data_IF_209856261271
#
_entry.id   IF_209856261271
#
_cell.length_a   1.000
_cell.length_b   1.000
_cell.length_c   1.000
_cell.angle_alpha   90.00
_cell.angle_beta   90.00
_cell.angle_gamma   90.00
#
_symmetry.space_group_name_H-M   'P 1'
#
loop_
_entity.id
_entity.type
_entity.pdbx_description
1 polymer ?
#
# COMPACT_ATOMS: atom_id res chain seq x y z
N UNK A 1 2.90 1.50 -17.76
CA UNK A 1 1.91 1.67 -16.83
C UNK A 1 2.52 1.60 -15.24
N UNK A 2 3.63 0.70 -14.97
CA UNK A 2 3.73 1.37 -13.59
C UNK A 2 3.89 3.09 -13.39
N UNK A 3 4.73 3.55 -14.01
CA UNK A 3 5.11 4.75 -14.02
C UNK A 3 3.86 5.75 -14.22
N UNK A 4 2.77 5.35 -14.81
CA UNK A 4 1.73 6.05 -14.90
C UNK A 4 0.81 5.70 -13.90
N UNK A 5 1.11 4.78 -13.23
CA UNK A 5 0.00 4.58 -12.21
C UNK A 5 0.72 5.55 -10.92
N UNK A 6 1.92 5.30 -10.76
CA UNK A 6 2.65 6.23 -9.93
C UNK A 6 2.49 7.68 -9.97
N UNK A 7 2.99 8.27 -11.21
CA UNK A 7 2.51 9.21 -11.33
C UNK A 7 1.06 9.57 -11.31
N UNK A 8 -0.22 9.12 -11.78
CA UNK A 8 -1.25 9.17 -11.43
C UNK A 8 -1.95 9.42 -9.74
N UNK A 9 -1.42 8.23 -8.88
CA UNK A 9 -1.81 7.57 -7.60
C UNK A 9 -1.18 8.58 -6.49
N UNK A 10 0.33 8.91 -7.21
CA UNK A 10 1.32 10.25 -5.93
C UNK A 10 1.05 11.35 -6.30
N UNK A 11 0.46 11.51 -7.24
CA UNK A 11 0.71 12.93 -7.85
C UNK A 11 -0.69 14.19 -6.72
N UNK A 12 -0.70 14.70 -6.60
CA UNK A 12 -2.22 15.87 -5.96
C UNK A 12 -1.87 16.98 -7.12
N UNK A 13 -2.62 16.70 -8.21
CA UNK A 13 -2.37 17.66 -9.70
C UNK A 13 -3.80 18.15 -10.12
N UNK A 14 -4.98 16.98 -9.43
CA UNK A 14 -5.97 16.78 -10.50
C UNK A 14 -6.85 18.22 -10.49
N UNK A 15 -7.19 18.67 -11.52
CA UNK A 15 -7.77 20.16 -11.53
C UNK A 15 -9.36 20.01 -11.52
N UNK A 16 -9.36 18.19 -12.20
CA UNK A 16 -11.30 18.08 -11.76
C UNK A 16 -11.70 17.30 -10.61
N UNK A 17 -12.82 17.48 -10.39
CA UNK A 17 -13.31 16.48 -8.93
C UNK A 17 -12.80 16.83 -7.92
N UNK A 18 -12.91 16.28 -6.73
CA UNK A 18 -12.95 16.48 -5.51
C UNK A 18 -11.94 16.10 -4.80
N UNK A 19 -10.51 15.38 -5.70
CA UNK A 19 -9.94 14.50 -5.02
C UNK A 19 -8.53 14.96 -5.40
N UNK A 20 -7.30 14.61 -4.47
CA UNK A 20 -6.26 15.36 -5.26
C UNK A 20 -5.45 16.55 -5.45
N UNK A 21 -6.33 17.56 -4.89
CA UNK A 21 -6.71 19.24 -5.22
C UNK A 21 -4.95 19.43 -4.45
N UNK A 22 -4.00 19.37 -4.42
CA UNK A 22 -2.66 19.65 -3.72
C UNK A 22 -2.16 18.69 -2.53
N UNK A 23 -1.42 19.58 -1.70
CA UNK A 23 -0.85 19.71 -0.37
C UNK A 23 -1.03 21.07 0.46
N UNK A 24 -1.56 20.90 1.77
CA UNK A 24 -1.19 21.88 2.50
C UNK A 24 -0.56 21.94 3.51
N UNK A 25 0.17 23.38 3.31
CA UNK A 25 1.17 23.70 4.19
C UNK A 25 1.01 24.80 4.87
N UNK A 26 1.94 25.34 5.57
CA UNK A 26 1.84 26.40 6.67
C UNK A 26 1.50 27.66 5.62
N UNK A 27 2.56 27.63 4.44
CA UNK A 27 2.38 28.51 3.72
C UNK A 27 1.64 28.77 2.23
N UNK A 28 0.97 27.41 2.34
CA UNK A 28 -0.43 27.43 1.71
C UNK A 28 -1.21 26.01 1.00
N UNK A 29 -1.26 26.28 -0.03
CA UNK A 29 -1.93 24.85 -1.11
C UNK A 29 -0.57 24.97 -2.08
N UNK A 30 -0.08 23.74 -1.98
CA UNK A 30 0.47 23.47 -3.21
C UNK A 30 0.30 22.23 -4.16
N UNK A 31 0.62 22.37 -5.53
CA UNK A 31 0.35 21.33 -6.50
C UNK A 31 1.68 20.42 -6.37
N UNK A 32 1.50 18.99 -6.28
CA UNK A 32 2.44 17.95 -6.36
C UNK A 32 2.30 17.39 -7.75
N UNK A 33 3.20 17.13 -8.31
CA UNK A 33 3.58 16.73 -9.73
C UNK A 33 4.62 15.29 -9.54
N UNK A 34 4.34 14.08 -9.49
CA UNK A 34 5.13 12.78 -9.79
C UNK A 34 5.40 12.54 -10.64
N UNK A 35 6.68 12.17 -11.00
CA UNK A 35 7.47 12.08 -12.65
C UNK A 35 8.21 10.58 -12.08
N UNK A 36 8.03 9.55 -12.34
CA UNK A 36 8.72 8.00 -12.13
C UNK A 36 9.37 7.70 -13.36
N UNK A 37 11.01 7.90 -13.02
CA UNK A 37 11.66 7.28 -13.95
C UNK A 37 12.23 6.21 -13.63
N UNK A 38 12.39 4.92 -14.98
CA UNK A 38 13.28 4.03 -14.75
C UNK A 38 14.63 4.42 -14.84
N UNK A 39 15.54 3.55 -14.18
CA UNK A 39 16.71 3.86 -13.51
C UNK A 39 17.70 2.95 -13.22
N UNK A 40 18.91 2.46 -13.74
CA UNK A 40 19.67 1.66 -13.68
C UNK A 40 20.44 1.51 -11.69
N UNK A 41 20.29 2.81 -11.53
CA UNK A 41 20.47 2.85 -10.16
C UNK A 41 20.04 1.81 -9.04
N UNK A 42 20.84 1.49 -8.28
CA UNK A 42 20.58 0.88 -6.72
C UNK A 42 19.97 1.99 -5.70
N UNK A 43 19.49 1.53 -4.70
CA UNK A 43 19.47 2.02 -3.13
C UNK A 43 20.36 2.58 -2.71
N UNK A 44 20.81 3.33 -2.28
CA UNK A 44 19.74 4.10 -1.66
C UNK A 44 19.30 5.62 -2.78
N UNK A 45 19.74 5.21 -3.83
CA UNK A 45 19.12 6.09 -4.94
C UNK A 45 18.00 5.94 -6.01
N UNK A 46 17.57 4.73 -5.26
CA UNK A 46 16.03 4.19 -6.91
C UNK A 46 15.43 3.53 -5.50
N UNK A 47 14.22 3.15 -5.51
CA UNK A 47 13.00 2.05 -5.39
C UNK A 47 14.25 0.58 -5.43
N UNK A 48 13.52 -0.23 -4.19
CA UNK A 48 14.28 -1.43 -4.85
C UNK A 48 13.84 -2.11 -5.70
N UNK A 49 13.79 -3.28 -6.67
CA UNK A 49 13.32 -3.54 -7.95
C UNK A 49 12.40 -4.61 -7.56
N UNK A 50 11.19 -4.68 -7.77
CA UNK A 50 10.00 -5.38 -7.92
C UNK A 50 9.76 -6.27 -9.48
N UNK A 51 9.65 -7.63 -9.56
CA UNK A 51 9.32 -8.20 -10.88
C UNK A 51 8.08 -8.26 -11.10
N UNK A 52 7.83 -7.97 -12.26
CA UNK A 52 6.74 -7.68 -12.89
C UNK A 52 6.83 -8.99 -13.59
N UNK A 53 5.07 -9.50 -13.75
CA UNK A 53 4.06 -10.45 -13.82
C UNK A 53 3.24 -10.31 -14.67
N UNK A 54 3.36 -10.86 -16.04
CA UNK A 54 2.19 -11.12 -17.22
C UNK A 54 1.80 -12.20 -16.79
N UNK A 55 -0.19 -12.19 -16.10
CA UNK A 55 -0.58 -13.34 -15.93
C UNK A 55 -1.88 -13.21 -17.07
N UNK A 56 -1.87 -14.71 -18.03
CA UNK A 56 -3.25 -14.84 -18.65
C UNK A 56 -3.58 -16.05 -18.74
N UNK A 57 -4.90 -16.33 -18.38
CA UNK A 57 -4.91 -18.54 -18.41
C UNK A 57 -4.65 -19.38 -17.46
N UNK A 58 -4.13 -18.49 -16.27
CA UNK A 58 -3.99 -19.13 -15.10
C UNK A 58 -4.73 -18.80 -13.46
N UNK A 59 -4.79 -19.29 -12.66
CA UNK A 59 -5.23 -18.46 -11.48
C UNK A 59 -4.84 -17.27 -11.17
N UNK A 60 -5.41 -16.48 -10.62
CA UNK A 60 -5.40 -14.82 -10.24
C UNK A 60 -4.37 -14.88 -9.69
N UNK A 61 -3.25 -14.12 -10.21
CA UNK A 61 -1.61 -13.69 -9.22
C UNK A 61 -2.18 -13.06 -8.45
N UNK A 62 -1.59 -12.60 -7.25
CA UNK A 62 -0.91 -11.80 -6.41
C UNK A 62 -0.17 -11.01 -6.61
N UNK A 63 -0.51 -9.66 -5.73
CA UNK A 63 0.84 -8.67 -6.03
C UNK A 63 0.91 -8.74 -4.66
N UNK A 64 2.63 -8.33 -4.25
CA UNK A 64 2.86 -7.70 -2.66
C UNK A 64 4.14 -7.05 -3.05
N UNK A 65 4.76 -6.16 -2.19
CA UNK A 65 5.54 -5.70 -1.82
C UNK A 65 5.90 -5.87 -0.34
N UNK A 66 6.41 -6.34 0.13
CA UNK A 66 6.87 -6.46 1.95
C UNK A 66 8.44 -5.95 1.70
N UNK A 67 8.92 -5.13 0.52
CA UNK A 67 9.88 -3.88 0.77
C UNK A 67 10.98 -4.37 1.43
N UNK A 68 11.02 -5.95 1.34
CA UNK A 68 12.18 -6.47 2.30
C UNK A 68 13.16 -6.80 1.18
N UNK A 69 14.71 -5.86 1.51
CA UNK A 69 15.82 -5.65 1.23
C UNK A 69 16.21 -7.38 1.71
N UNK A 70 16.43 -8.35 1.41
CA UNK A 70 16.62 -10.16 1.49
C UNK A 70 17.76 -9.92 2.68
N UNK A 71 18.58 -9.17 2.55
CA UNK A 71 19.80 -8.65 2.95
C UNK A 71 19.47 -7.91 4.60
N UNK A 72 18.42 -7.15 4.78
CA UNK A 72 17.53 -6.48 5.27
C UNK A 72 17.51 -7.12 6.77
N UNK A 73 16.63 -7.95 6.04
CA UNK A 73 15.81 -9.03 6.91
C UNK A 73 16.73 -9.55 7.79
N UNK A 74 18.02 -9.58 7.62
CA UNK A 74 18.80 -10.63 8.78
C UNK A 74 19.68 -9.26 9.56
N UNK A 75 19.51 -8.04 9.72
CA UNK A 75 20.61 -7.80 10.59
C UNK A 75 20.56 -6.27 11.08
N UNK A 76 19.01 -5.41 11.25
CA UNK A 76 18.64 -4.46 11.50
C UNK A 76 17.02 -4.12 13.04
N UNK A 77 16.28 -4.61 12.08
CA UNK A 77 14.78 -4.44 12.76
C UNK A 77 14.61 -5.54 13.75
N UNK A 78 15.10 -5.73 14.53
CA UNK A 78 14.45 -6.61 16.32
C UNK A 78 13.40 -6.89 16.38
N UNK A 79 12.29 -6.39 14.95
CA UNK A 79 10.72 -6.74 15.40
C UNK A 79 10.32 -7.96 14.38
N UNK A 80 11.26 -8.41 13.48
CA UNK A 80 10.96 -9.60 12.78
C UNK A 80 11.27 -10.97 13.01
N UNK A 81 12.42 -11.19 14.05
CA UNK A 81 12.66 -12.63 14.24
C UNK A 81 11.92 -13.48 14.93
N UNK A 82 10.70 -13.49 15.55
CA UNK A 82 9.52 -14.10 16.17
C UNK A 82 8.36 -13.73 15.30
N UNK A 83 8.23 -12.86 14.32
CA UNK A 83 7.04 -12.83 13.94
C UNK A 83 6.72 -12.96 11.91
N UNK A 84 7.63 -13.41 11.76
CA UNK A 84 8.05 -14.33 10.38
C UNK A 84 6.82 -14.99 9.96
N UNK A 85 6.73 -15.61 10.62
CA UNK A 85 5.93 -17.42 10.74
C UNK A 85 4.10 -16.00 10.36
N UNK A 86 3.83 -14.68 10.77
CA UNK A 86 2.66 -14.23 10.31
C UNK A 86 2.72 -14.10 8.65
N UNK A 87 3.58 -13.85 8.44
CA UNK A 87 3.67 -13.53 6.75
C UNK A 87 3.23 -14.44 6.02
N UNK A 88 2.54 -15.19 5.46
CA UNK A 88 1.92 -16.23 4.69
C UNK A 88 2.68 -16.00 3.39
N UNK A 89 3.77 -16.25 3.05
CA UNK A 89 4.92 -16.33 1.80
C UNK A 89 4.35 -14.84 1.48
N UNK A 90 5.66 -14.24 1.75
CA UNK A 90 6.07 -12.56 1.60
C UNK A 90 6.24 -13.24 -0.07
N UNK A 91 5.15 -12.07 -0.61
CA UNK A 91 5.37 -12.40 -2.80
C UNK A 91 5.87 -10.40 -2.14
N UNK A 92 7.11 -10.61 -3.33
CA UNK A 92 7.24 -9.77 -3.58
C UNK A 92 7.08 -9.55 -5.35
N UNK A 93 6.05 -9.09 -5.87
CA UNK A 93 6.23 -9.02 -7.48
C UNK A 93 5.02 -8.04 -7.62
N UNK A 94 4.81 -7.67 -8.85
CA UNK A 94 3.10 -6.62 -9.40
C UNK A 94 2.84 -7.74 -10.61
N UNK A 95 1.72 -8.53 -10.46
CA UNK A 95 1.18 -9.27 -11.03
C UNK A 95 0.12 -8.06 -12.36
N UNK A 96 0.41 -8.16 -13.81
CA UNK A 96 -0.83 -7.97 -14.58
C UNK A 96 -1.55 -9.20 -14.68
N UNK A 97 -2.61 -9.23 -14.66
CA UNK A 97 -3.91 -10.33 -14.27
C UNK A 97 -4.82 -9.58 -15.64
N UNK A 98 -5.00 -10.35 -17.09
CA UNK A 98 -5.62 -10.16 -18.01
C UNK A 98 -6.46 -11.34 -18.93
N UNK A 99 -7.47 -11.03 -19.20
CA UNK A 99 -7.77 -12.69 -20.04
C UNK A 99 -8.39 -13.16 -19.02
N UNK A 100 -8.74 -14.80 -19.80
CA UNK A 100 -9.19 -15.63 -18.81
C UNK A 100 -8.37 -16.22 -17.76
N UNK A 101 -8.85 -16.14 -16.41
CA UNK A 101 -8.41 -16.36 -15.12
C UNK A 101 -9.22 -17.36 -14.14
N UNK A 102 -8.55 -17.97 -13.51
CA UNK A 102 -9.53 -19.12 -12.26
C UNK A 102 -9.40 -18.17 -11.17
N UNK A 103 -10.57 -17.68 -11.03
CA UNK A 103 -10.73 -17.47 -9.59
C UNK A 103 -11.58 -18.57 -8.60
N UNK A 104 -12.15 -18.18 -7.18
CA UNK A 104 -12.45 -19.34 -6.28
C UNK A 104 -13.36 -19.83 -6.79
N UNK A 105 -14.91 -19.14 -7.34
CA UNK A 105 -15.76 -19.23 -7.74
C UNK A 105 -15.62 -20.17 -9.30
N UNK A 106 -14.77 -20.07 -9.88
CA UNK A 106 -14.44 -20.48 -11.26
C UNK A 106 -13.61 -19.43 -12.34
N UNK A 107 -13.69 -19.86 -13.42
CA UNK A 107 -13.28 -19.25 -14.54
C UNK A 107 -13.88 -17.86 -14.97
N UNK A 108 -13.42 -16.86 -15.10
CA UNK A 108 -13.72 -15.54 -15.79
C UNK A 108 -13.12 -14.98 -16.62
N UNK A 109 -13.10 -13.76 -17.38
CA UNK A 109 -12.87 -12.86 -18.18
C UNK A 109 -12.42 -11.89 -17.33
N UNK A 110 -10.91 -11.68 -17.33
CA UNK A 110 -11.18 -10.32 -17.13
C UNK A 110 -10.33 -9.20 -18.38
N UNK A 111 -11.35 -7.94 -18.40
CA UNK A 111 -11.32 -7.17 -19.70
C UNK A 111 -9.77 -6.15 -18.94
N UNK A 112 -9.40 -6.07 -20.60
CA UNK A 112 -8.11 -5.17 -20.13
C UNK A 112 -7.81 -4.30 -19.67
N UNK A 113 -9.18 -3.41 -20.32
CA UNK A 113 -9.19 -1.53 -19.59
C UNK A 113 -9.74 -2.15 -18.04
N UNK A 114 -9.82 -2.98 -17.58
CA UNK A 114 -9.81 -3.09 -15.83
C UNK A 114 -8.90 -3.58 -15.35
N UNK A 115 -7.98 -4.08 -15.72
CA UNK A 115 -6.61 -5.38 -16.14
C UNK A 115 -5.75 -3.89 -15.85
N UNK A 116 -5.65 -3.08 -16.81
CA UNK A 116 -5.11 -2.01 -17.37
C UNK A 116 -5.04 -0.65 -15.72
N UNK A 117 -6.04 -0.81 -15.27
CA UNK A 117 -6.52 0.38 -13.81
C UNK A 117 -6.11 -0.30 -13.01
N UNK A 118 -6.39 -1.44 -12.97
CA UNK A 118 -6.17 -1.98 -11.35
C UNK A 118 -4.53 -2.43 -11.49
N UNK A 119 -4.09 -2.75 -12.47
CA UNK A 119 -2.21 -2.70 -12.64
C UNK A 119 -1.50 -1.40 -12.44
N UNK A 120 -2.01 -0.50 -12.81
CA UNK A 120 -1.51 1.15 -12.69
C UNK A 120 -1.71 1.35 -11.19
N UNK A 121 -3.07 1.04 -10.26
CA UNK A 121 -3.24 0.81 -8.92
C UNK A 121 -2.48 0.58 -7.83
N UNK A 122 -2.75 -1.03 -8.50
CA UNK A 122 -1.41 -1.84 -7.58
C UNK A 122 -0.07 -1.59 -7.80
N UNK A 123 -0.03 -1.34 -8.77
CA UNK A 123 1.81 -0.59 -9.08
C UNK A 123 2.24 0.67 -8.11
N UNK A 124 1.22 1.25 -7.88
CA UNK A 124 1.64 2.77 -7.43
C UNK A 124 1.57 2.40 -5.64
N UNK A 125 0.91 1.33 -5.55
CA UNK A 125 0.28 0.81 -3.66
C UNK A 125 1.57 0.02 -3.60
N UNK A 126 2.20 -0.80 -4.03
CA UNK A 126 2.98 -1.96 -4.03
C UNK A 126 4.28 -0.78 -3.93
N UNK A 127 5.24 0.04 -4.90
CA UNK A 127 6.01 1.11 -4.74
C UNK A 127 5.91 1.78 -3.81
N UNK A 128 4.24 2.25 -3.89
CA UNK A 128 4.25 2.77 -2.12
C UNK A 128 5.05 2.34 -0.89
N UNK A 129 5.00 1.22 -0.72
CA UNK A 129 5.01 0.61 0.70
C UNK A 129 6.95 1.03 0.87
N UNK A 130 7.86 0.76 -0.14
CA UNK A 130 9.03 1.63 -0.02
C UNK A 130 9.08 3.23 0.80
N UNK A 131 8.35 3.68 -0.16
CA UNK A 131 8.23 4.83 0.57
C UNK A 131 7.59 5.01 1.82
N UNK A 132 6.21 4.22 2.29
CA UNK A 132 5.68 4.32 3.86
C UNK A 132 7.00 3.84 4.89
N UNK A 133 8.00 2.67 4.36
CA UNK A 133 8.71 2.56 5.06
C UNK A 133 9.95 3.36 5.33
N UNK A 134 10.06 3.59 4.13
CA UNK A 134 11.39 5.18 4.40
C UNK A 134 11.03 6.12 5.67
N UNK A 135 10.12 6.85 5.57
CA UNK A 135 9.52 7.87 6.73
C UNK A 135 8.71 7.26 7.95
N UNK A 136 7.85 6.52 7.79
CA UNK A 136 7.08 5.79 8.70
C UNK A 136 7.35 4.18 9.47
N UNK A 137 7.91 3.36 8.64
CA UNK A 137 8.92 2.07 8.90
C UNK A 137 7.63 1.21 8.60
N UNK A 138 8.30 -0.44 9.07
CA UNK A 138 7.62 -1.66 8.55
C UNK A 138 6.13 -1.94 8.58
N UNK A 139 5.93 -1.54 10.06
CA UNK A 139 4.81 -1.93 10.75
C UNK A 139 3.72 -0.62 10.08
N UNK A 140 4.16 0.43 10.21
CA UNK A 140 3.16 1.84 9.40
C UNK A 140 2.78 1.38 8.09
N UNK A 141 3.63 1.02 7.38
CA UNK A 141 3.51 0.35 5.65
C UNK A 141 2.98 -1.10 5.46
N UNK A 142 3.42 -2.43 6.50
CA UNK A 142 2.20 -3.38 6.01
C UNK A 142 0.97 -3.27 7.29
N UNK A 143 0.79 -2.62 8.09
CA UNK A 143 -0.88 -2.78 8.39
C UNK A 143 -1.57 -1.93 7.59
N UNK A 144 -0.90 -1.21 6.58
CA UNK A 144 -1.78 -0.12 5.53
C UNK A 144 -2.36 1.12 6.39
N UNK A 145 -1.43 1.48 7.66
CA UNK A 145 -1.61 2.57 8.02
C UNK A 145 -2.51 2.32 9.55
N UNK A 146 -2.89 0.56 9.80
CA UNK A 146 -3.45 0.26 10.53
C UNK A 146 -5.04 0.17 10.06
N UNK A 147 -5.19 -0.07 8.97
CA UNK A 147 -6.18 -0.16 8.14
C UNK A 147 -6.48 -2.01 7.96
N UNK A 148 -5.49 -2.28 8.27
CA UNK A 148 -5.06 -4.10 8.13
C UNK A 148 -4.44 -4.70 9.26
N UNK A 149 -4.42 -6.05 9.56
CA UNK A 149 -3.22 -6.72 9.96
C UNK A 149 -2.00 -7.01 9.74
N UNK A 150 -1.07 -7.11 9.94
CA UNK A 150 0.01 -7.85 9.40
C UNK A 150 -0.07 -9.15 8.20
N UNK A 151 -1.26 -9.45 8.17
CA UNK A 151 -1.03 -10.31 7.02
C UNK A 151 -2.42 -9.88 6.26
N UNK A 152 -2.69 -8.49 6.32
CA UNK A 152 -3.05 -7.67 4.67
C UNK A 152 -4.82 -7.96 5.22
N UNK A 153 -5.30 -8.86 6.27
CA UNK A 153 -6.51 -8.60 6.28
C UNK A 153 -7.16 -7.35 6.62
N UNK A 154 -7.82 -6.81 6.26
CA UNK A 154 -8.90 -5.36 6.58
C UNK A 154 -9.38 -6.05 8.45
N UNK A 155 -8.65 -4.69 8.66
CA UNK A 155 -8.95 -4.73 10.27
C UNK A 155 -11.32 -4.25 10.40
N UNK A 156 -11.36 -5.03 11.46
CA UNK A 156 -13.03 -4.48 11.89
C UNK A 156 -12.77 -3.03 11.40
N UNK A 157 -14.35 -2.26 11.27
CA UNK A 157 -14.76 -0.97 11.35
C UNK A 157 -14.55 -0.46 13.06
N UNK A 158 -14.92 -1.15 13.97
CA UNK A 158 -14.82 -0.85 15.25
C UNK A 158 -14.41 -1.97 16.21
N UNK A 159 -14.22 -2.16 17.27
CA UNK A 159 -12.94 -2.93 18.31
C UNK A 159 -14.05 -4.11 18.36
N UNK A 160 -13.25 -5.49 17.94
CA UNK A 160 -14.20 -6.16 18.26
C UNK A 160 -14.53 -6.37 19.48
N UNK A 161 -15.72 -6.89 19.85
CA UNK A 161 -16.68 -6.99 21.64
C UNK A 161 -16.08 -8.17 22.09
N UNK A 162 -14.63 -8.14 22.40
CA UNK A 162 -13.57 -8.85 23.13
C UNK A 162 -13.94 -8.94 24.63
N UNK A 163 -14.96 -9.63 25.40
CA UNK A 163 -14.53 -9.76 26.37
C UNK A 163 -13.41 -9.91 27.20
N UNK A 164 -13.13 -9.46 28.56
CA UNK A 164 -11.87 -9.82 28.74
C UNK A 164 -11.40 -10.87 29.41
N UNK A 165 -12.92 -12.00 29.49
CA UNK A 165 -12.79 -13.72 29.52
C UNK A 165 -12.12 -14.55 28.33
N UNK A 166 -12.43 -14.24 27.05
CA UNK A 166 -12.21 -14.34 25.89
C UNK A 166 -10.70 -14.67 25.60
N UNK A 167 -10.08 -13.95 26.31
CA UNK A 167 -8.31 -13.79 26.07
C UNK A 167 -7.54 -14.95 26.68
N UNK A 168 -7.55 -15.76 25.73
CA UNK A 168 -6.55 -16.89 26.34
C UNK A 168 -4.95 -15.84 26.49
N UNK A 169 -3.71 -16.35 27.12
CA UNK A 169 -2.57 -16.12 27.02
C UNK A 169 -2.28 -15.94 25.96
N UNK A 170 -2.58 -17.34 25.07
CA UNK A 170 -1.96 -17.47 23.55
C UNK A 170 -3.10 -16.62 22.47
N UNK A 171 -3.77 -16.25 22.69
CA UNK A 171 -4.71 -15.11 22.05
C UNK A 171 -4.30 -13.88 22.18
N UNK A 172 -4.18 -13.38 23.29
CA UNK A 172 -3.31 -12.37 23.65
C UNK A 172 -2.28 -11.83 22.77
N UNK A 173 -1.34 -13.28 22.81
CA UNK A 173 -0.02 -12.67 22.38
C UNK A 173 0.13 -13.22 20.88
N UNK A 174 -1.14 -13.56 20.19
CA UNK A 174 -1.12 -13.99 18.71
C UNK A 174 -1.71 -12.67 18.43
N UNK A 175 -2.57 -12.06 19.02
CA UNK A 175 -3.45 -10.61 18.59
C UNK A 175 -2.19 -9.74 18.75
N UNK A 176 -1.65 -9.61 19.84
CA UNK A 176 -0.41 -8.59 20.14
C UNK A 176 0.70 -8.56 18.60
N UNK A 177 0.89 -10.00 18.07
CA UNK A 177 1.73 -10.39 17.22
C UNK A 177 1.06 -10.10 15.66
N UNK A 178 -0.11 -9.87 16.19
CA UNK A 178 -0.42 -9.67 14.21
C UNK A 178 -1.15 -8.25 14.03
N UNK A 179 -1.01 -7.63 15.14
CA UNK A 179 -1.72 -5.85 15.39
C UNK A 179 -0.62 -5.38 16.25
N UNK A 180 -0.08 -4.19 15.47
CA UNK A 180 0.95 -3.62 16.46
C UNK A 180 0.35 -2.02 16.32
N UNK A 181 -0.45 -1.99 15.52
CA UNK A 181 -1.16 -0.44 15.39
C UNK A 181 -2.85 -0.97 16.48
N UNK A 182 -2.55 -1.46 17.59
CA UNK A 182 -3.99 -2.00 18.37
C UNK A 182 -4.83 -0.62 18.14
N UNK A 183 -5.10 0.78 18.21
CA UNK A 183 -5.26 1.92 18.16
C UNK A 183 -5.80 2.76 17.35
N UNK A 184 -5.99 1.61 16.14
CA UNK A 184 -6.15 2.17 14.51
C UNK A 184 -7.16 0.99 14.32
N UNK A 185 -8.48 0.87 14.00
CA UNK A 185 -9.31 0.82 13.45
C UNK A 185 -9.42 0.44 11.82
N UNK A 186 -10.12 -0.64 11.42
CA UNK A 186 -10.59 -0.45 9.98
C UNK A 186 -11.20 0.43 9.79
N UNK A 187 -11.41 0.90 8.25
CA UNK A 187 -12.66 1.91 7.96
C UNK A 187 -13.11 1.62 6.77
N UNK A 188 -14.75 1.87 6.62
CA UNK A 188 -15.07 1.76 5.03
C UNK A 188 -14.57 2.84 4.15
N UNK A 189 -14.77 2.21 2.88
CA UNK A 189 -14.06 3.34 1.57
C UNK A 189 -15.52 4.59 2.05
N UNK A 190 -14.70 5.60 1.92
CA UNK A 190 -15.74 6.66 1.68
C UNK A 190 -16.22 6.82 0.57
N UNK A 191 -17.83 7.50 0.61
CA UNK A 191 -18.53 7.23 -0.47
C UNK A 191 -18.39 8.65 -1.52
N UNK A 192 -17.72 9.45 -0.60
CA UNK A 192 -17.73 11.04 -1.13
C UNK A 192 -16.15 11.02 -1.01
N UNK A 193 -15.43 11.99 -1.73
CA UNK A 193 -14.00 12.55 -1.82
C UNK A 193 -12.99 11.49 -2.15
N UNK A 194 -11.84 11.93 -1.24
CA UNK A 194 -10.47 10.52 -1.37
C UNK A 194 -10.75 9.32 -0.69
N UNK A 195 -10.40 8.55 -1.44
CA UNK A 195 -9.57 6.64 -1.43
C UNK A 195 -7.92 6.90 -0.82
N UNK A 196 -7.52 6.77 0.31
CA UNK A 196 -5.99 6.87 0.58
C UNK A 196 -5.99 5.64 0.02
N UNK A 197 -4.74 5.91 -0.92
CA UNK A 197 -4.27 4.92 -2.28
C UNK A 197 -3.28 3.24 -1.43
N UNK A 198 -3.00 4.11 0.31
CA UNK A 198 -1.93 3.27 0.69
C UNK A 198 -3.14 2.16 1.98
N UNK A 199 -4.45 2.31 1.96
CA UNK A 199 -5.42 1.78 3.28
C UNK A 199 -6.02 0.66 2.58
N UNK A 200 -6.59 -0.46 3.53
CA UNK A 200 -7.38 -1.01 2.91
C UNK A 200 -8.86 -1.20 3.33
N UNK A 201 -9.65 -0.25 2.77
CA UNK A 201 -11.33 -0.14 3.26
C UNK A 201 -11.98 -1.71 3.14
N UNK A 202 -12.96 -1.75 3.71
CA UNK A 202 -13.55 -2.45 3.38
C UNK A 202 -15.11 -1.41 2.55
N UNK A 203 -15.62 -2.30 1.35
CA UNK A 203 -16.29 -1.70 0.47
C UNK A 203 -15.24 -1.94 -1.22
N UNK A 204 -15.73 -1.19 -1.98
CA UNK A 204 -14.99 -1.16 -3.09
C UNK A 204 -14.32 -0.03 -3.53
N UNK A 205 -13.05 0.77 -3.51
CA UNK A 205 -12.45 1.65 -4.02
C UNK A 205 -13.02 2.27 -5.47
N UNK A 206 -13.08 3.39 -5.75
CA UNK A 206 -12.69 3.75 -6.80
C UNK A 206 -11.77 4.25 -7.73
N UNK A 207 -11.13 3.73 -8.80
CA UNK A 207 -10.02 4.36 -9.28
C UNK A 207 -9.87 5.99 -9.34
N UNK A 208 -10.55 6.43 -9.82
CA UNK A 208 -10.93 7.86 -9.99
C UNK A 208 -10.90 8.89 -8.65
N UNK A 209 -10.80 7.89 -7.03
CA UNK A 209 -10.78 8.83 -5.98
C UNK A 209 -10.09 8.55 -5.30
N UNK A 210 -9.21 7.24 -5.96
CA UNK A 210 -7.21 6.79 -5.65
C UNK A 210 -6.90 7.73 -5.42
N UNK A 211 -6.00 8.04 -4.37
CA UNK A 211 -4.77 9.45 -4.40
C UNK A 211 -3.82 8.78 -2.92
N UNK A 212 -2.82 9.43 -3.10
CA UNK A 212 -2.11 9.28 -1.81
C UNK A 212 -1.99 10.36 -0.95
N UNK A 213 -2.67 10.04 0.47
CA UNK A 213 -2.91 10.77 1.12
C UNK A 213 -2.08 12.12 1.53
N UNK A 214 -1.88 13.14 1.78
CA UNK A 214 -1.52 13.98 2.12
C UNK A 214 0.12 13.90 2.76
N UNK A 215 -0.61 13.17 3.57
CA UNK A 215 0.95 12.91 4.32
C UNK A 215 1.90 12.09 4.37
N UNK A 216 1.89 11.20 3.09
CA UNK A 216 2.30 10.53 2.19
C UNK A 216 3.05 11.17 1.31
N UNK A 217 2.59 12.21 1.08
CA UNK A 217 2.91 12.83 -0.56
C UNK A 217 4.13 13.94 0.11
N UNK A 218 3.39 14.31 1.42
CA UNK A 218 4.82 14.84 2.46
C UNK A 218 5.71 14.51 3.14
N UNK A 219 5.77 13.01 2.89
CA UNK A 219 6.80 11.86 3.79
C UNK A 219 7.80 11.54 2.52
N UNK A 220 6.78 11.78 1.08
CA UNK A 220 7.99 11.73 -0.29
C UNK A 220 8.62 12.97 -0.32
N UNK A 221 7.99 13.89 -0.14
CA UNK A 221 9.25 14.99 -0.42
C UNK A 221 9.86 15.56 0.63
N UNK A 222 9.44 15.14 1.77
CA UNK A 222 10.77 14.97 2.91
C UNK A 222 12.15 14.11 2.67
N UNK A 223 11.80 12.74 2.09
CA UNK A 223 12.63 11.77 1.82
C UNK A 223 13.83 12.50 0.25
N UNK A 224 12.87 13.35 -0.17
CA UNK A 224 14.14 14.27 -1.22
C UNK A 224 14.89 15.06 -1.00
N UNK A 225 14.90 15.37 0.19
CA UNK A 225 15.84 16.50 1.02
C UNK A 225 15.49 17.85 0.53
N UNK A 226 14.57 18.23 0.31
CA UNK A 226 14.41 19.28 -0.56
C UNK A 226 14.38 20.36 0.65
N UNK A 227 15.32 21.51 0.35
CA UNK A 227 15.86 22.72 1.11
C UNK A 227 14.89 23.50 0.08
N UNK A 228 13.94 24.57 1.25
CA UNK A 228 13.21 25.92 0.25
C UNK A 228 13.62 26.90 1.00
N UNK A 229 14.45 27.86 -0.19
CA UNK A 229 15.26 29.07 0.16
C UNK A 229 14.08 29.71 0.22
N UNK A 230 14.20 30.40 1.02
CA UNK A 230 13.12 31.98 1.10
C UNK A 230 13.76 33.05 0.75
#
# INVERSE_FOLDING_TARGET
MVKEGVNTYWSRNKTAGEVGKGINVDTGNYTVIVNAEDTDLVPPYSLNDIPLIYNTNNDQGRSGNPGCNRGIISRGTKVFDGVTSLFNNPIQQITYNVGYLEFSNGWGYWNKDKADNEFKETSAHELGHEILQAFGGDIYSYQHKGSSYLTQNTKPTSPPEEKWYDRTIPGAIWRKAKDRMPEVNGENAPSTGEQDLMKYYHGSTTFDRVVAAEDDVKGLIWLTGIKIEQ
#
